data_IF_499218757552
#
_entry.id   IF_499218757552
#
_cell.length_a   1.000
_cell.length_b   1.000
_cell.length_c   1.000
_cell.angle_alpha   90.00
_cell.angle_beta   90.00
_cell.angle_gamma   90.00
#
_symmetry.space_group_name_H-M   'P 1'
#
loop_
_entity.id
_entity.type
_entity.pdbx_description
1 polymer ?
#
# COMPACT_ATOMS: atom_id res chain seq x y z
N UNK A 1 -1.07 -22.96 17.19
CA UNK A 1 -0.56 -22.33 16.12
C UNK A 1 -2.77 -21.81 15.49
N UNK A 2 -2.90 -21.83 16.57
CA UNK A 2 -4.37 -21.51 16.26
C UNK A 2 -4.68 -20.00 15.93
N UNK A 3 -5.23 -19.72 14.71
CA UNK A 3 -5.87 -18.00 14.71
C UNK A 3 -7.11 -18.11 14.79
N UNK A 4 -7.63 -16.78 15.44
CA UNK A 4 -8.99 -16.63 16.11
C UNK A 4 -9.53 -15.68 14.76
N UNK A 5 -10.56 -15.93 14.37
CA UNK A 5 -11.09 -14.80 13.39
C UNK A 5 -12.34 -14.37 13.63
N UNK A 6 -12.47 -13.17 13.17
CA UNK A 6 -13.68 -12.31 13.22
C UNK A 6 -14.04 -11.70 11.85
N UNK A 7 -15.37 -11.92 11.45
CA UNK A 7 -15.82 -11.30 10.14
C UNK A 7 -17.00 -10.84 10.48
N UNK A 8 -17.29 -9.59 9.83
CA UNK A 8 -18.31 -8.86 9.44
C UNK A 8 -18.67 -8.47 8.25
N UNK A 9 -19.52 -8.44 8.06
CA UNK A 9 -20.87 -8.68 6.80
C UNK A 9 -21.36 -6.93 6.94
N UNK A 10 -20.87 -6.33 5.98
CA UNK A 10 -21.42 -5.04 6.26
C UNK A 10 -22.18 -4.69 4.90
N UNK A 11 -23.31 -4.45 4.60
CA UNK A 11 -24.44 -3.91 3.49
C UNK A 11 -23.98 -2.68 3.78
N UNK A 12 -23.62 -2.41 2.22
CA UNK A 12 -23.88 -1.35 1.49
C UNK A 12 -24.20 -0.68 -0.34
N UNK A 13 -25.04 -0.05 0.47
CA UNK A 13 -26.09 -0.24 -1.17
C UNK A 13 -26.36 -1.51 -1.89
N UNK A 14 -26.01 -2.11 -2.63
CA UNK A 14 -26.16 -3.23 -2.95
C UNK A 14 -25.31 -4.13 -2.97
N UNK A 15 -23.88 -3.77 -2.18
CA UNK A 15 -22.96 -4.68 -2.28
C UNK A 15 -22.99 -4.61 -1.00
N UNK A 16 -22.28 -6.28 -0.74
CA UNK A 16 -21.88 -6.63 0.65
C UNK A 16 -20.15 -6.88 0.97
N UNK A 17 -19.66 -5.69 1.47
CA UNK A 17 -18.16 -5.98 2.21
C UNK A 17 -17.90 -6.62 3.41
N UNK A 18 -16.87 -7.58 3.17
CA UNK A 18 -16.55 -8.42 3.92
C UNK A 18 -14.89 -8.20 4.44
N UNK A 19 -14.92 -8.05 6.33
CA UNK A 19 -14.06 -7.39 7.01
C UNK A 19 -13.25 -8.87 7.63
N UNK A 20 -12.39 -9.48 7.34
CA UNK A 20 -11.71 -10.82 8.48
C UNK A 20 -10.72 -10.13 9.17
N UNK A 21 -11.15 -10.61 10.41
CA UNK A 21 -10.05 -9.58 11.61
C UNK A 21 -8.84 -10.82 11.96
N UNK A 22 -7.63 -11.20 12.18
CA UNK A 22 -7.42 -12.36 12.60
C UNK A 22 -6.39 -11.91 13.73
N UNK A 23 -6.51 -12.86 14.82
CA UNK A 23 -5.60 -12.95 15.86
C UNK A 23 -5.24 -14.13 16.23
N UNK A 24 -3.98 -13.83 17.27
CA UNK A 24 -3.07 -15.52 17.30
C UNK A 24 -3.78 -15.49 18.76
N UNK A 25 -4.48 -14.31 19.64
CA UNK A 25 -4.77 -14.67 20.83
C UNK A 25 -6.18 -13.57 21.03
N UNK A 26 -7.70 -14.22 21.20
CA UNK A 26 -8.17 -13.35 20.72
C UNK A 26 -8.68 -12.98 22.48
N UNK A 27 -8.66 -11.74 22.54
CA UNK A 27 -8.77 -11.26 23.99
C UNK A 27 -10.62 -10.19 23.85
N UNK A 28 -10.98 -10.10 24.65
CA UNK A 28 -12.28 -9.21 25.13
C UNK A 28 -11.67 -7.85 24.68
N UNK A 29 -10.73 -7.20 24.84
CA UNK A 29 -10.21 -6.00 24.11
C UNK A 29 -10.19 -5.86 22.98
N UNK A 30 -9.39 -6.71 22.41
CA UNK A 30 -9.21 -6.89 21.08
C UNK A 30 -10.54 -7.30 19.88
N UNK A 31 -11.59 -7.97 20.69
CA UNK A 31 -12.56 -8.04 19.84
C UNK A 31 -13.28 -6.93 20.31
N UNK A 32 -13.05 -5.46 20.95
CA UNK A 32 -14.15 -4.51 21.02
C UNK A 32 -13.25 -3.80 20.03
N UNK A 33 -12.29 -3.70 19.86
CA UNK A 33 -11.42 -2.79 19.10
C UNK A 33 -11.88 -2.89 17.82
N UNK A 34 -11.53 -4.53 17.13
CA UNK A 34 -12.12 -4.91 16.01
C UNK A 34 -13.14 -4.89 15.53
N UNK A 35 -14.55 -4.72 16.93
CA UNK A 35 -15.55 -4.08 16.52
C UNK A 35 -16.25 -2.61 16.27
N UNK A 36 -14.85 -1.71 16.82
CA UNK A 36 -14.64 -0.08 16.39
C UNK A 36 -14.52 0.12 15.44
N UNK A 37 -13.16 -1.08 14.99
CA UNK A 37 -12.82 -0.81 13.60
C UNK A 37 -13.79 -1.25 12.44
N UNK A 38 -14.77 -1.82 12.13
CA UNK A 38 -15.67 -2.60 11.27
C UNK A 38 -16.86 -1.72 11.59
N UNK A 39 -17.17 -0.71 12.84
CA UNK A 39 -18.00 0.19 12.90
C UNK A 39 -17.43 1.88 12.25
N UNK A 40 -16.23 1.99 11.97
CA UNK A 40 -15.89 3.14 11.59
C UNK A 40 -15.81 3.01 9.42
N UNK A 41 -16.73 1.88 9.32
CA UNK A 41 -16.90 1.49 8.02
C UNK A 41 -17.87 2.73 7.17
N UNK A 42 -17.83 3.62 6.83
CA UNK A 42 -18.28 4.55 5.78
C UNK A 42 -17.81 4.76 4.40
N UNK A 43 -19.13 5.50 3.71
CA UNK A 43 -18.83 5.91 2.63
C UNK A 43 -17.48 7.54 2.72
N UNK A 44 -16.38 7.53 2.16
CA UNK A 44 -15.48 8.40 1.78
C UNK A 44 -16.49 9.77 1.51
N UNK A 45 -16.10 10.94 2.58
CA UNK A 45 -16.93 12.04 1.74
C UNK A 45 -16.13 12.55 1.22
N UNK A 46 -16.57 13.57 0.11
CA UNK A 46 -15.89 14.76 -0.48
C UNK A 46 -14.60 15.40 -0.70
N UNK A 47 -14.91 15.64 0.48
CA UNK A 47 -13.81 16.73 1.77
C UNK A 47 -12.70 15.57 1.28
N UNK A 48 -12.93 14.92 2.69
CA UNK A 48 -11.75 13.27 2.53
C UNK A 48 -11.26 12.63 1.23
N UNK A 49 -12.05 12.90 0.40
CA UNK A 49 -11.51 12.19 -0.75
C UNK A 49 -10.67 13.37 -2.14
N UNK A 50 -10.90 14.51 -1.83
CA UNK A 50 -10.03 15.50 -1.84
C UNK A 50 -8.80 15.91 -1.48
N UNK A 51 -8.93 15.55 -0.57
CA UNK A 51 -7.63 15.63 0.90
C UNK A 51 -6.71 14.55 0.79
N UNK A 52 -7.14 13.15 0.06
CA UNK A 52 -6.35 12.25 -0.24
C UNK A 52 -5.53 12.39 -1.75
N UNK A 53 -4.73 12.58 -1.48
CA UNK A 53 -3.13 12.47 -2.14
C UNK A 53 -2.51 10.93 -2.44
N UNK A 54 -3.51 10.15 -3.28
CA UNK A 54 -3.04 8.52 -3.54
C UNK A 54 -1.53 8.72 -4.38
N UNK A 55 -0.87 7.56 -3.88
CA UNK A 55 0.41 7.67 -4.45
C UNK A 55 -0.05 6.65 -5.97
N UNK A 56 0.60 6.91 -6.92
CA UNK A 56 0.62 6.35 -8.18
C UNK A 56 1.82 5.53 -9.06
N UNK A 57 1.85 4.60 -9.35
CA UNK A 57 2.96 4.48 -10.40
C UNK A 57 3.34 5.15 -11.35
N UNK A 58 4.69 6.16 -11.74
CA UNK A 58 4.98 6.80 -12.42
C UNK A 58 5.88 5.95 -13.29
N UNK A 59 5.85 6.40 -14.36
CA UNK A 59 6.91 5.41 -15.52
C UNK A 59 8.14 7.13 -15.36
N UNK A 60 9.16 7.22 -15.46
CA UNK A 60 9.71 8.02 -15.49
C UNK A 60 11.17 8.09 -16.20
N UNK A 61 11.78 8.33 -17.25
CA UNK A 61 12.94 8.29 -17.96
C UNK A 61 14.17 8.14 -16.64
N UNK A 62 14.76 7.57 -17.18
CA UNK A 62 16.17 7.54 -16.83
C UNK A 62 17.52 8.46 -17.29
N UNK A 63 17.90 9.70 -16.56
CA UNK A 63 18.36 10.60 -16.51
C UNK A 63 20.25 10.18 -16.84
N UNK A 64 20.74 11.20 -16.87
CA UNK A 64 22.76 10.85 -16.82
C UNK A 64 23.01 10.65 -15.48
N UNK A 65 23.73 9.80 -15.20
CA UNK A 65 23.74 9.51 -13.53
C UNK A 65 22.95 9.21 -12.92
N UNK A 66 21.90 8.85 -13.36
CA UNK A 66 21.04 8.53 -12.80
C UNK A 66 21.53 6.56 -11.88
N UNK A 67 21.24 6.11 -10.86
CA UNK A 67 21.65 4.85 -10.28
C UNK A 67 20.22 4.15 -10.06
N UNK A 68 20.42 2.66 -9.72
CA UNK A 68 19.13 2.60 -9.41
C UNK A 68 18.72 2.97 -7.62
N UNK A 69 19.90 3.40 -7.00
CA UNK A 69 19.95 3.88 -5.60
C UNK A 69 19.20 5.09 -5.85
N UNK A 70 19.63 6.11 -6.81
CA UNK A 70 19.09 7.43 -6.48
C UNK A 70 17.81 7.34 -7.31
N UNK A 71 17.30 6.44 -8.45
CA UNK A 71 15.94 6.48 -8.49
C UNK A 71 15.16 5.68 -7.12
N UNK A 72 15.39 4.96 -7.18
CA UNK A 72 14.84 4.30 -5.95
C UNK A 72 14.87 5.34 -4.53
N UNK A 73 15.69 5.98 -4.37
CA UNK A 73 15.23 7.28 -3.53
C UNK A 73 14.00 8.53 -3.82
N UNK A 74 13.48 8.42 -4.67
CA UNK A 74 12.29 8.65 -5.37
C UNK A 74 11.01 8.45 -4.93
N UNK A 75 11.05 7.11 -4.59
CA UNK A 75 10.28 6.89 -4.00
C UNK A 75 9.37 7.21 -3.11
N UNK A 76 8.07 7.33 -2.77
CA UNK A 76 7.43 7.56 -1.90
C UNK A 76 6.64 6.46 -0.96
N UNK A 77 7.52 5.90 -0.17
CA UNK A 77 7.32 4.63 0.33
C UNK A 77 7.78 4.88 1.86
N UNK A 78 7.33 4.43 2.88
CA UNK A 78 6.96 4.49 4.33
C UNK A 78 8.59 3.56 4.67
N UNK A 79 9.10 2.41 3.89
CA UNK A 79 9.64 1.41 4.03
C UNK A 79 10.79 1.19 2.99
N UNK A 80 12.04 0.48 2.46
CA UNK A 80 12.42 -0.23 1.95
C UNK A 80 12.70 0.20 0.16
N UNK A 81 12.94 1.29 0.31
CA UNK A 81 12.58 1.97 -1.43
C UNK A 81 13.32 1.50 -2.29
N UNK A 82 14.44 1.04 -1.84
CA UNK A 82 15.63 0.06 -2.87
C UNK A 82 15.18 -1.27 -3.26
N UNK A 83 14.41 -2.30 -1.86
CA UNK A 83 13.60 -3.05 -2.41
C UNK A 83 12.13 -3.04 -2.79
N UNK A 84 11.67 -2.10 -2.59
CA UNK A 84 10.43 -1.80 -3.57
C UNK A 84 10.85 -1.30 -4.93
N UNK A 85 11.86 -0.61 -5.30
CA UNK A 85 11.95 -0.10 -6.64
C UNK A 85 12.67 -1.57 -7.43
N UNK A 86 13.33 -2.20 -7.23
CA UNK A 86 13.48 -3.44 -7.66
C UNK A 86 12.81 -4.44 -8.57
N UNK A 87 12.00 -4.49 -7.19
CA UNK A 87 10.94 -5.77 -7.30
C UNK A 87 9.32 -5.42 -8.31
N UNK A 88 9.38 -3.52 -8.27
CA UNK A 88 8.43 -3.45 -8.97
C UNK A 88 9.03 -2.87 -10.64
N UNK A 89 10.63 -2.94 -10.71
CA UNK A 89 11.34 -2.73 -12.18
C UNK A 89 11.60 -3.94 -12.79
N UNK A 90 11.32 -5.05 -12.18
CA UNK A 90 11.69 -6.56 -12.36
C UNK A 90 13.63 -6.48 -12.21
N UNK A 91 14.17 -5.32 -11.34
CA UNK A 91 15.42 -5.52 -11.36
C UNK A 91 16.20 -6.06 -10.22
N UNK A 92 17.48 -6.49 -10.92
CA UNK A 92 18.40 -7.44 -9.74
C UNK A 92 19.15 -5.39 -8.99
N UNK A 93 19.81 -6.49 -8.05
CA UNK A 93 20.37 -5.30 -6.89
C UNK A 93 21.83 -5.04 -7.88
N UNK A 94 22.38 -5.55 -8.78
CA UNK A 94 23.27 -4.96 -9.51
C UNK A 94 22.91 -4.34 -11.00
N UNK A 95 21.42 -4.26 -11.28
CA UNK A 95 21.25 -3.83 -12.54
C UNK A 95 21.75 -2.53 -12.77
N UNK A 96 22.56 -1.73 -14.29
CA UNK A 96 22.66 -1.13 -14.63
C UNK A 96 21.71 -0.24 -15.35
N UNK A 97 21.07 1.25 -14.99
CA UNK A 97 20.23 1.47 -15.83
C UNK A 97 20.50 2.07 -16.73
N UNK A 98 20.01 2.25 -18.08
CA UNK A 98 20.02 3.28 -19.36
C UNK A 98 19.80 4.19 -19.60
N UNK A 99 20.60 5.33 -19.77
CA UNK A 99 20.02 6.83 -20.47
C UNK A 99 18.76 6.67 -21.22
N UNK A 100 17.91 7.13 -20.70
CA UNK A 100 16.02 6.99 -21.63
C UNK A 100 15.22 6.21 -21.53
N UNK A 101 15.83 5.08 -20.48
CA UNK A 101 14.94 4.06 -19.91
C UNK A 101 13.87 4.49 -19.50
N UNK A 102 12.46 3.76 -19.04
CA UNK A 102 11.48 3.92 -18.17
C UNK A 102 11.72 2.94 -17.35
N UNK A 103 11.67 3.51 -15.67
CA UNK A 103 11.35 2.84 -14.69
C UNK A 103 9.65 3.73 -13.98
N UNK A 104 9.38 2.52 -13.31
CA UNK A 104 8.33 2.70 -12.54
C UNK A 104 8.90 3.31 -10.91
N UNK A 105 8.30 4.52 -10.42
CA UNK A 105 8.02 5.02 -9.09
C UNK A 105 6.85 5.02 -8.34
N UNK A 106 7.39 4.88 -7.25
CA UNK A 106 5.35 5.14 -6.24
C UNK A 106 5.76 6.54 -6.06
N UNK A 107 4.53 7.20 -6.70
CA UNK A 107 4.85 8.53 -5.94
C UNK A 107 3.67 9.58 -6.59
N UNK A 108 3.09 10.79 -5.67
CA UNK A 108 1.68 11.32 -5.71
C UNK A 108 1.49 11.56 -7.18
#
# INVERSE_FOLDING_TARGET
EQWSFRMFAIRFGSDVYRLIFAARTLTPDLDRQFRAAAETFRRVASDEAEAVRPLRIRAVPVGIGDTVEKMAGRMQVSDRPLERFLILNGLDRDAKLKYGEKVKIIAE
#
